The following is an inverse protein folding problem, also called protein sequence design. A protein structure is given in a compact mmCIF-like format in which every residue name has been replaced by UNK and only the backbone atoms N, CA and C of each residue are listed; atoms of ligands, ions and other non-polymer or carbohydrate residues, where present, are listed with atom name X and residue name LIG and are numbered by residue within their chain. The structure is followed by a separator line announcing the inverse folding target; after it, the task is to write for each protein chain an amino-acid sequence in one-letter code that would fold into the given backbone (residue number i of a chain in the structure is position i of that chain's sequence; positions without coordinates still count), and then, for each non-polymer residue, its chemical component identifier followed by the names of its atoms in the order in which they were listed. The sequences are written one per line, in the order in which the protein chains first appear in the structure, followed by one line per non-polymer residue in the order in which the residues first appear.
data_IF_645080190706
#
_entry.id   IF_645080190706
#
_cell.length_a   1.000
_cell.length_b   1.000
_cell.length_c   1.000
_cell.angle_alpha   90.00
_cell.angle_beta   90.00
_cell.angle_gamma   90.00
#
_symmetry.space_group_name_H-M   'P 1'
#
loop_
_entity.id
_entity.type
_entity.pdbx_description
1 polymer ?
#
# COMPACT_ATOMS: atom_id res chain seq x y z
N UNK A 1 -71.16 -5.85 66.69
CA UNK A 1 -70.32 -4.63 67.41
C UNK A 1 -68.70 -4.77 67.40
N UNK A 2 -68.02 -3.95 66.19
CA UNK A 2 -66.31 -3.93 66.09
C UNK A 2 -65.83 -4.64 65.49
N UNK A 3 -64.98 -3.95 64.20
CA UNK A 3 -63.82 -3.76 63.87
C UNK A 3 -62.59 -4.89 63.78
N UNK A 4 -62.03 -5.62 62.88
CA UNK A 4 -60.96 -4.97 62.37
C UNK A 4 -61.02 -5.80 61.15
N UNK A 5 -60.41 -4.95 59.90
CA UNK A 5 -60.00 -5.22 58.32
C UNK A 5 -58.56 -5.83 58.28
N UNK A 6 -57.96 -6.42 57.83
CA UNK A 6 -56.51 -6.46 57.33
C UNK A 6 -56.60 -6.97 56.19
N UNK A 7 -56.37 -6.68 55.06
CA UNK A 7 -56.23 -7.27 53.37
C UNK A 7 -54.99 -6.98 53.13
N UNK A 8 -53.94 -8.19 52.66
CA UNK A 8 -53.01 -8.02 52.03
C UNK A 8 -53.09 -7.44 50.66
N UNK A 9 -52.06 -6.69 50.45
CA UNK A 9 -52.10 -5.82 49.21
C UNK A 9 -51.05 -6.39 47.98
N UNK A 10 -51.43 -6.81 46.91
CA UNK A 10 -50.33 -7.78 46.38
C UNK A 10 -50.52 -5.84 44.92
N UNK A 11 -49.35 -5.62 44.73
CA UNK A 11 -48.62 -4.30 44.14
C UNK A 11 -47.30 -4.90 43.71
N UNK A 12 -46.51 -4.37 42.31
CA UNK A 12 -46.80 -5.47 41.39
C UNK A 12 -45.05 -5.67 41.30
N UNK A 13 -44.60 -6.62 40.80
CA UNK A 13 -42.77 -6.51 40.25
C UNK A 13 -42.29 -6.39 38.84
N UNK A 14 -42.53 -5.17 39.14
CA UNK A 14 -41.86 -4.44 37.86
C UNK A 14 -41.11 -3.30 38.00
N UNK A 15 -40.18 -2.89 38.88
CA UNK A 15 -39.13 -2.09 39.16
C UNK A 15 -37.49 -2.76 39.44
N UNK A 16 -37.43 -3.93 38.87
CA UNK A 16 -36.53 -4.58 39.02
C UNK A 16 -35.89 -4.84 37.32
N UNK A 17 -36.54 -4.82 36.41
CA UNK A 17 -35.71 -4.62 34.99
C UNK A 17 -35.29 -3.48 34.20
N UNK A 18 -35.27 -2.30 35.22
CA UNK A 18 -34.94 -1.05 34.74
C UNK A 18 -33.42 -0.64 35.20
N UNK A 19 -32.78 -1.36 36.06
CA UNK A 19 -31.26 -1.19 36.47
C UNK A 19 -29.91 -1.95 35.93
N UNK A 20 -30.10 -2.57 34.55
CA UNK A 20 -29.40 -3.18 33.47
C UNK A 20 -29.45 -2.71 32.22
N UNK A 21 -29.93 -1.00 32.11
CA UNK A 21 -29.62 -0.59 31.07
C UNK A 21 -28.86 0.60 31.36
N UNK A 22 -27.76 0.87 31.77
CA UNK A 22 -27.10 1.88 31.71
C UNK A 22 -25.61 1.52 31.93
N UNK A 23 -24.86 1.91 31.00
CA UNK A 23 -23.42 1.91 31.07
C UNK A 23 -23.14 0.70 30.07
N UNK A 24 -23.46 0.63 28.52
CA UNK A 24 -22.47 0.44 27.44
C UNK A 24 -22.21 1.61 26.52
N UNK A 25 -20.92 2.39 27.54
CA UNK A 25 -20.86 3.72 26.63
C UNK A 25 -19.85 2.83 25.65
N UNK A 26 -20.15 2.61 24.20
CA UNK A 26 -19.51 2.53 23.28
C UNK A 26 -17.99 3.53 23.27
N UNK A 27 -16.92 3.10 24.14
CA UNK A 27 -15.42 4.22 24.01
C UNK A 27 -15.59 3.53 22.03
N UNK A 28 -15.58 4.41 21.63
CA UNK A 28 -15.19 5.27 20.44
C UNK A 28 -14.07 5.30 20.50
N UNK A 29 -12.80 4.37 20.00
CA UNK A 29 -11.72 4.48 19.90
C UNK A 29 -11.35 5.21 18.97
N UNK A 30 -11.34 6.55 18.97
CA UNK A 30 -11.26 7.36 18.45
C UNK A 30 -9.97 6.73 17.78
N UNK A 31 -9.62 6.46 16.27
CA UNK A 31 -8.73 6.07 15.70
C UNK A 31 -7.58 7.74 15.52
N UNK A 32 -6.56 8.03 16.68
CA UNK A 32 -5.79 8.64 16.46
C UNK A 32 -5.42 8.76 15.04
N UNK A 33 -5.27 9.74 14.18
CA UNK A 33 -4.06 9.42 13.01
C UNK A 33 -2.69 9.60 13.49
N UNK A 34 -2.38 8.45 12.96
CA UNK A 34 -0.84 8.12 13.30
C UNK A 34 -0.13 9.32 13.93
N UNK A 35 0.57 9.43 14.59
CA UNK A 35 1.32 10.91 15.36
C UNK A 35 1.88 11.21 14.23
N UNK A 36 2.32 12.51 14.06
CA UNK A 36 3.20 12.77 12.65
C UNK A 36 4.48 12.27 13.25
N UNK A 37 5.51 11.61 12.58
CA UNK A 37 6.57 11.36 13.16
C UNK A 37 7.62 12.63 13.58
N UNK A 38 8.10 12.25 15.01
CA UNK A 38 8.93 13.83 15.41
C UNK A 38 10.30 13.53 14.41
N UNK A 39 10.60 14.72 13.78
CA UNK A 39 11.85 15.24 13.29
C UNK A 39 12.72 15.80 14.43
N UNK A 40 13.96 15.28 14.16
CA UNK A 40 15.42 15.72 14.97
C UNK A 40 16.35 16.46 14.03
N UNK A 41 16.36 18.04 14.13
CA UNK A 41 17.13 18.55 13.40
C UNK A 41 18.61 18.85 14.36
N UNK A 42 19.77 18.65 14.07
CA UNK A 42 20.70 18.61 14.45
C UNK A 42 21.90 19.59 13.28
N UNK A 43 21.84 21.20 13.66
CA UNK A 43 22.77 21.59 13.16
C UNK A 43 24.05 22.00 13.45
N UNK A 44 25.20 21.13 12.25
CA UNK A 44 26.05 21.69 12.69
C UNK A 44 26.93 23.09 12.18
N UNK A 45 27.05 23.80 12.62
CA UNK A 45 27.42 25.08 12.07
C UNK A 45 29.58 24.98 12.12
N UNK A 46 29.72 25.73 11.04
CA UNK A 46 31.39 25.92 11.05
C UNK A 46 31.96 27.61 11.58
N UNK A 47 32.41 27.50 12.15
CA UNK A 47 33.18 29.21 12.95
C UNK A 47 34.44 28.78 12.92
N UNK A 48 35.28 28.04 11.69
CA UNK A 48 36.55 27.62 11.40
C UNK A 48 37.17 29.42 10.88
N UNK A 49 38.42 29.51 10.75
CA UNK A 49 38.75 30.65 10.74
C UNK A 49 38.71 30.96 9.27
N UNK A 50 38.43 30.54 8.15
CA UNK A 50 38.14 30.76 6.86
C UNK A 50 36.58 31.54 6.74
N UNK A 51 35.52 31.40 7.67
CA UNK A 51 34.31 32.12 7.84
C UNK A 51 34.18 33.03 8.04
N UNK A 52 35.49 33.52 8.30
CA UNK A 52 35.98 35.43 8.46
C UNK A 52 36.29 36.28 6.74
N UNK A 53 36.27 34.66 5.84
CA UNK A 53 36.13 35.47 4.61
C UNK A 53 35.40 36.50 3.90
N UNK A 54 34.94 37.02 2.99
CA UNK A 54 34.24 38.08 2.26
C UNK A 54 33.04 37.36 1.73
N UNK A 55 32.44 37.32 1.22
CA UNK A 55 31.32 36.83 1.26
C UNK A 55 30.24 37.83 0.75
N UNK A 56 30.02 38.38 -1.08
CA UNK A 56 29.17 39.58 -1.05
C UNK A 56 29.14 40.72 -0.05
N UNK A 57 28.61 40.99 0.81
CA UNK A 57 28.52 42.09 1.76
C UNK A 57 28.82 41.85 2.77
N UNK A 58 29.23 41.50 3.12
CA UNK A 58 29.98 41.07 4.73
C UNK A 58 30.44 39.50 4.66
N UNK A 59 31.21 39.63 6.06
CA UNK A 59 31.80 37.67 6.72
C UNK A 59 30.78 36.61 6.28
N UNK A 60 31.59 35.70 5.46
CA UNK A 60 30.55 34.72 5.48
C UNK A 60 29.56 34.13 6.46
N UNK A 61 30.31 33.85 7.80
CA UNK A 61 30.01 34.03 9.07
C UNK A 61 29.19 35.13 9.53
N UNK A 62 28.71 36.01 8.96
CA UNK A 62 27.73 37.29 9.39
C UNK A 62 26.33 36.88 8.44
N UNK A 63 26.54 36.47 7.27
CA UNK A 63 25.82 35.66 6.47
C UNK A 63 25.02 33.95 7.11
N UNK A 64 25.77 33.05 7.52
CA UNK A 64 25.79 32.24 8.41
C UNK A 64 24.72 32.30 9.38
N UNK A 65 25.29 33.30 10.22
CA UNK A 65 24.69 33.41 11.58
C UNK A 65 23.28 34.11 11.38
N UNK A 66 22.91 34.91 10.18
CA UNK A 66 21.79 35.49 10.49
C UNK A 66 20.66 34.26 9.50
N UNK A 67 21.28 34.14 8.41
CA UNK A 67 20.40 32.43 7.70
C UNK A 67 20.02 31.39 8.90
N UNK A 68 20.87 30.92 9.68
CA UNK A 68 20.62 30.11 10.37
C UNK A 68 19.34 30.54 11.78
N UNK A 69 19.49 31.85 11.78
CA UNK A 69 18.95 32.30 12.73
C UNK A 69 17.58 32.28 12.28
N UNK A 70 17.05 32.77 11.16
CA UNK A 70 16.01 32.89 10.04
C UNK A 70 15.03 31.54 10.19
N UNK A 71 16.27 30.48 9.99
CA UNK A 71 16.12 29.32 9.86
C UNK A 71 14.96 28.14 11.47
N UNK A 72 15.68 28.63 12.41
CA UNK A 72 15.71 28.50 13.40
C UNK A 72 14.22 29.39 13.96
N UNK A 73 14.27 30.26 13.53
CA UNK A 73 13.10 31.00 13.78
C UNK A 73 11.98 30.47 13.12
N UNK A 74 11.80 30.50 11.61
CA UNK A 74 10.95 29.01 10.73
C UNK A 74 10.09 27.89 11.57
N UNK A 75 11.55 27.53 12.51
CA UNK A 75 11.04 25.98 12.84
C UNK A 75 10.62 26.31 13.99
N UNK A 76 10.84 27.49 14.78
CA UNK A 76 10.44 27.30 15.91
C UNK A 76 8.68 27.01 16.30
N UNK A 77 7.90 27.18 15.19
CA UNK A 77 6.30 27.00 15.02
C UNK A 77 5.71 25.48 14.97
N UNK A 78 7.02 24.70 14.68
CA UNK A 78 6.51 23.55 14.61
C UNK A 78 6.78 22.69 15.30
N UNK A 79 5.60 22.31 15.97
CA UNK A 79 5.10 21.11 17.03
C UNK A 79 5.93 19.86 16.71
N UNK A 80 6.15 19.09 15.91
CA UNK A 80 6.80 17.87 15.77
C UNK A 80 8.24 18.02 15.73
N UNK A 81 9.07 19.17 15.61
CA UNK A 81 10.15 19.61 15.11
C UNK A 81 11.31 19.66 16.93
N UNK A 82 12.42 18.80 16.84
CA UNK A 82 13.44 19.31 18.00
C UNK A 82 14.55 19.86 17.15
N UNK A 83 15.04 20.74 17.44
CA UNK A 83 16.47 21.05 16.93
C UNK A 83 17.72 20.96 18.20
N UNK A 84 19.13 21.00 17.77
CA UNK A 84 19.73 20.87 18.10
C UNK A 84 21.30 21.81 17.40
N UNK A 85 22.43 22.12 17.99
CA UNK A 85 23.55 22.96 17.68
C UNK A 85 24.25 22.53 18.01
N UNK A 86 25.45 21.82 17.31
CA UNK A 86 26.59 21.53 17.34
C UNK A 86 27.67 22.55 15.98
N UNK A 87 28.54 23.19 17.00
CA UNK A 87 29.43 23.88 16.34
C UNK A 87 30.87 23.57 16.47
N UNK A 88 31.77 23.61 15.41
CA UNK A 88 33.17 23.44 15.64
C UNK A 88 34.23 24.63 14.95
N UNK A 89 35.54 24.73 15.23
CA UNK A 89 36.33 25.84 14.71
C UNK A 89 36.27 27.12 16.08
N UNK A 90 35.12 26.96 16.60
CA UNK A 90 35.08 28.21 17.77
C UNK A 90 35.83 28.24 19.01
N UNK A 91 36.23 27.03 19.93
CA UNK A 91 36.82 27.27 20.82
C UNK A 91 38.22 27.46 20.99
N UNK A 92 39.04 27.23 20.03
CA UNK A 92 40.88 27.09 20.16
C UNK A 92 41.04 27.84 18.59
N UNK A 93 42.14 28.91 18.73
CA UNK A 93 42.14 29.72 17.58
C UNK A 93 43.54 29.03 17.17
N UNK A 94 43.82 29.17 15.62
CA UNK A 94 44.56 28.26 14.81
C UNK A 94 46.26 29.18 15.20
N UNK A 95 46.94 28.30 15.08
CA UNK A 95 48.21 29.17 15.08
C UNK A 95 48.86 28.26 13.86
N UNK A 96 49.75 29.09 13.94
CA UNK A 96 51.35 28.54 12.95
C UNK A 96 51.65 26.62 12.81
N UNK A 97 51.53 26.44 14.04
CA UNK A 97 52.01 24.79 14.65
C UNK A 97 51.24 24.22 15.46
N UNK A 98 49.53 25.13 15.27
CA UNK A 98 48.72 23.97 16.30
C UNK A 98 47.45 24.08 15.53
N UNK A 99 47.02 23.06 15.06
CA UNK A 99 45.63 23.26 14.80
C UNK A 99 44.60 22.19 16.20
N UNK A 100 43.90 22.57 16.49
CA UNK A 100 42.99 21.95 17.53
C UNK A 100 41.57 20.88 16.32
N UNK A 101 42.32 19.74 16.33
CA UNK A 101 41.10 18.93 14.91
C UNK A 101 40.17 18.05 16.30
N UNK A 102 40.23 18.41 17.55
CA UNK A 102 39.22 18.38 18.52
C UNK A 102 38.12 19.39 18.67
N UNK A 103 38.83 20.28 18.15
CA UNK A 103 37.65 21.47 18.34
C UNK A 103 36.00 21.47 17.87
N UNK A 104 35.12 20.76 18.60
CA UNK A 104 34.19 20.36 17.84
C UNK A 104 33.06 20.08 19.59
N UNK A 105 31.96 21.08 19.65
CA UNK A 105 31.24 20.58 20.83
C UNK A 105 29.63 20.93 20.60
N UNK A 106 29.02 20.25 21.00
CA UNK A 106 27.58 20.63 21.05
C UNK A 106 26.94 21.69 22.42
N UNK A 107 26.85 22.70 21.55
CA UNK A 107 26.49 23.86 22.20
C UNK A 107 25.43 24.18 23.07
N UNK A 108 24.33 23.72 22.09
CA UNK A 108 23.07 23.35 22.09
C UNK A 108 22.48 22.21 22.62
N UNK A 109 21.89 20.98 23.34
CA UNK A 109 21.32 19.73 22.98
C UNK A 109 20.19 19.90 22.58
N UNK A 110 19.38 18.94 22.04
CA UNK A 110 17.71 18.53 22.11
C UNK A 110 17.25 18.90 23.15
N UNK A 111 16.20 20.15 22.79
CA UNK A 111 15.20 20.33 23.83
C UNK A 111 14.23 20.52 23.52
N UNK A 112 12.71 20.61 23.53
CA UNK A 112 11.56 21.05 23.50
C UNK A 112 11.93 23.07 24.06
N UNK A 113 11.31 23.80 23.24
CA UNK A 113 11.53 25.17 22.83
C UNK A 113 12.84 25.77 23.31
N UNK A 114 13.73 25.08 22.11
CA UNK A 114 15.35 25.76 22.80
C UNK A 114 16.03 26.73 21.68
N UNK A 115 14.71 27.07 20.46
CA UNK A 115 15.25 28.02 19.54
C UNK A 115 15.81 29.09 20.11
N UNK A 116 15.32 29.87 21.09
CA UNK A 116 15.87 31.01 21.76
C UNK A 116 17.56 30.78 22.56
N UNK A 117 17.53 29.69 22.87
CA UNK A 117 19.20 29.06 23.40
C UNK A 117 19.97 28.80 22.09
N UNK A 118 19.51 28.73 20.99
CA UNK A 118 19.97 28.46 20.10
C UNK A 118 21.04 29.67 19.06
N UNK A 119 19.86 30.74 19.15
CA UNK A 119 20.00 31.76 18.74
C UNK A 119 20.90 32.90 19.26
N UNK A 120 20.75 32.94 21.17
CA UNK A 120 21.64 33.78 22.03
C UNK A 120 23.16 32.78 21.33
N UNK A 121 23.28 31.62 21.54
CA UNK A 121 24.34 30.92 21.03
C UNK A 121 25.10 31.46 19.79
N UNK A 122 24.20 31.23 18.72
CA UNK A 122 24.65 31.62 17.50
C UNK A 122 25.24 32.67 17.41
N UNK A 123 24.77 34.00 18.06
CA UNK A 123 25.15 35.47 18.15
C UNK A 123 26.75 35.76 18.82
N UNK A 124 26.88 34.91 19.48
CA UNK A 124 28.04 34.60 20.70
C UNK A 124 29.08 34.02 19.79
N UNK A 125 29.03 33.45 19.04
CA UNK A 125 30.03 32.64 18.24
C UNK A 125 31.14 33.28 17.75
N UNK A 126 32.22 33.24 17.58
CA UNK A 126 33.37 33.76 17.26
C UNK A 126 33.94 32.55 16.09
N UNK A 127 34.54 33.02 14.70
CA UNK A 127 35.25 32.25 14.03
C UNK A 127 37.12 31.96 14.58
N UNK A 128 37.33 30.92 15.23
CA UNK A 128 38.98 31.05 15.66
C UNK A 128 40.06 30.11 14.67
N UNK A 129 38.78 28.47 14.77
CA UNK A 129 39.86 27.48 14.51
C UNK A 129 39.83 27.32 13.47
N UNK A 130 40.49 25.40 12.98
CA UNK A 130 40.20 24.57 12.25
C UNK A 130 39.07 24.06 12.09
N UNK A 131 39.13 23.20 10.88
CA UNK A 131 37.70 22.26 10.11
C UNK A 131 37.86 20.74 10.61
N UNK A 132 37.75 20.28 11.29
CA UNK A 132 37.48 19.00 12.19
C UNK A 132 36.05 18.48 11.20
N UNK A 133 35.41 18.34 10.57
CA UNK A 133 34.34 17.95 9.47
C UNK A 133 33.97 16.70 10.06
N UNK A 134 34.71 15.56 9.74
CA UNK A 134 34.76 14.11 10.41
C UNK A 134 34.83 13.33 11.47
N UNK A 135 35.11 14.32 12.36
CA UNK A 135 35.30 14.12 13.70
C UNK A 135 33.96 14.47 14.33
N UNK A 136 33.58 15.96 13.92
CA UNK A 136 32.31 16.43 14.56
C UNK A 136 31.20 15.68 13.78
N UNK A 137 31.13 15.41 12.73
CA UNK A 137 29.97 14.31 12.35
C UNK A 137 29.94 12.91 13.08
N UNK A 138 30.96 12.53 12.87
CA UNK A 138 31.25 11.19 14.11
C UNK A 138 30.49 11.16 15.69
N UNK A 139 30.76 12.45 16.10
CA UNK A 139 30.33 13.41 17.45
C UNK A 139 28.98 13.29 17.36
N UNK A 140 28.36 13.82 16.26
CA UNK A 140 27.05 14.36 15.54
C UNK A 140 25.92 13.42 15.88
N UNK A 141 26.32 12.03 15.55
CA UNK A 141 25.26 10.76 15.85
C UNK A 141 25.27 10.32 17.22
N UNK A 142 26.14 10.68 18.07
CA UNK A 142 26.11 10.43 19.57
C UNK A 142 25.32 11.66 20.24
N UNK A 143 24.65 12.38 19.64
CA UNK A 143 24.24 13.70 20.09
C UNK A 143 22.52 13.82 20.11
N UNK A 144 21.69 12.45 18.91
CA UNK A 144 20.62 12.39 19.10
C UNK A 144 19.98 11.50 20.03
N UNK A 145 19.13 11.71 21.27
CA UNK A 145 18.38 11.20 22.06
C UNK A 145 17.90 9.68 21.03
N UNK A 146 17.73 8.89 22.51
CA UNK A 146 17.51 7.43 21.27
C UNK A 146 15.97 8.01 20.88
N UNK A 147 15.12 7.10 20.38
CA UNK A 147 13.39 7.15 19.31
C UNK A 147 13.95 6.15 18.69
N UNK A 148 11.90 5.51 19.05
CA UNK A 148 11.69 4.47 18.11
C UNK A 148 11.23 5.04 16.73
N UNK A 149 10.64 5.94 16.78
CA UNK A 149 9.52 6.27 15.64
C UNK A 149 10.19 7.93 15.44
N UNK A 150 11.30 8.27 15.33
CA UNK A 150 11.76 9.46 15.39
C UNK A 150 12.96 10.11 13.79
N UNK A 151 12.80 10.77 12.67
CA UNK A 151 13.98 11.04 11.99
C UNK A 151 14.39 12.02 12.06
N UNK A 152 16.19 11.80 11.94
CA UNK A 152 17.19 11.96 12.69
C UNK A 152 17.41 12.90 11.32
N UNK A 153 17.96 13.85 11.16
CA UNK A 153 18.77 14.88 10.13
C UNK A 153 19.56 15.64 11.07
N UNK A 154 20.79 15.64 9.84
CA UNK A 154 22.10 16.55 10.14
C UNK A 154 22.31 17.75 9.16
N UNK A 155 22.18 18.78 9.33
CA UNK A 155 22.27 19.77 8.37
C UNK A 155 23.74 20.25 8.90
N UNK A 156 24.52 20.03 8.10
CA UNK A 156 26.08 20.45 8.14
C UNK A 156 25.87 21.92 7.39
N UNK A 157 26.42 23.28 7.97
CA UNK A 157 26.84 24.31 7.06
C UNK A 157 28.06 24.55 7.62
N UNK A 158 28.80 24.55 6.08
CA UNK A 158 30.74 24.97 6.11
C UNK A 158 30.78 25.93 4.93
N UNK A 159 31.79 26.45 4.78
CA UNK A 159 32.45 27.19 4.04
C UNK A 159 34.04 26.60 3.01
N UNK A 160 34.07 25.71 4.04
CA UNK A 160 35.43 24.33 3.51
C UNK A 160 35.21 22.87 3.59
N UNK A 161 36.66 22.83 3.26
CA UNK A 161 36.70 20.96 3.72
C UNK A 161 37.40 20.75 4.75
N UNK A 162 37.73 19.25 4.85
CA UNK A 162 38.52 18.71 5.75
C UNK A 162 40.11 18.95 5.98
N UNK A 163 40.47 19.31 7.17
CA UNK A 163 41.61 20.06 7.16
C UNK A 163 42.16 19.32 8.54
N UNK A 164 41.69 18.25 8.82
CA UNK A 164 42.54 17.20 10.06
C UNK A 164 42.61 16.10 9.96
N UNK A 165 42.37 15.72 8.54
CA UNK A 165 43.04 14.12 8.13
C UNK A 165 41.45 13.20 8.39
N UNK A 166 40.66 13.45 8.36
CA UNK A 166 39.62 12.68 8.41
C UNK A 166 38.61 12.41 7.48
N UNK A 167 38.24 10.87 7.36
CA UNK A 167 37.10 10.89 5.92
C UNK A 167 36.17 11.20 5.93
N UNK A 168 35.37 12.42 5.57
CA UNK A 168 33.72 12.52 5.74
C UNK A 168 32.76 11.83 4.77
N UNK A 169 33.21 11.40 3.51
CA UNK A 169 32.48 10.38 3.21
C UNK A 169 32.48 8.55 4.00
N UNK A 170 33.40 8.13 4.84
CA UNK A 170 33.42 7.15 5.72
C UNK A 170 32.13 7.59 6.66
N UNK A 171 32.72 8.63 7.41
CA UNK A 171 31.23 8.72 8.43
C UNK A 171 29.97 8.97 7.63
N UNK A 172 30.03 9.52 6.79
CA UNK A 172 28.53 9.76 6.25
C UNK A 172 27.78 8.59 6.08
N UNK A 173 28.48 7.34 5.52
CA UNK A 173 27.62 6.17 4.97
C UNK A 173 27.69 5.36 6.43
N UNK A 174 28.15 5.92 7.66
CA UNK A 174 27.93 5.33 8.84
C UNK A 174 26.90 6.06 9.43
N UNK A 175 26.78 7.30 9.26
CA UNK A 175 25.53 7.74 9.55
C UNK A 175 24.30 7.47 8.58
N UNK A 176 23.99 7.10 7.65
CA UNK A 176 23.34 6.03 6.86
C UNK A 176 22.77 5.33 7.47
N UNK A 177 23.84 4.46 8.07
CA UNK A 177 23.41 3.12 8.23
C UNK A 177 22.97 3.36 9.74
N UNK A 178 22.63 3.94 10.83
CA UNK A 178 22.17 4.46 11.27
C UNK A 178 20.94 5.40 11.30
N UNK A 179 20.50 5.15 10.23
CA UNK A 179 19.38 5.98 9.60
C UNK A 179 19.21 7.65 10.10
N UNK A 180 20.39 8.28 9.63
CA UNK A 180 20.59 9.57 9.91
C UNK A 180 20.70 10.29 8.81
N UNK A 181 20.11 11.32 8.58
CA UNK A 181 20.12 12.00 7.18
C UNK A 181 21.26 13.12 7.05
N UNK A 182 22.31 12.98 6.07
CA UNK A 182 23.23 13.74 6.58
C UNK A 182 22.77 14.64 5.28
N UNK A 183 22.67 16.15 5.51
CA UNK A 183 22.67 17.58 4.12
C UNK A 183 23.58 18.30 4.33
N UNK A 184 24.51 18.02 3.68
CA UNK A 184 25.72 19.10 3.34
C UNK A 184 25.39 20.30 2.53
N UNK A 185 25.67 21.53 3.29
CA UNK A 185 25.25 22.94 2.72
C UNK A 185 26.83 23.76 2.98
N UNK A 186 26.64 23.96 1.44
CA UNK A 186 28.05 24.84 1.55
C UNK A 186 28.30 26.01 1.32
N UNK A 187 28.70 27.20 2.11
CA UNK A 187 28.97 28.30 1.65
C UNK A 187 29.88 29.10 0.95
N UNK A 188 29.96 29.54 -0.24
CA UNK A 188 30.60 30.14 -1.23
C UNK A 188 31.73 29.52 -2.04
N UNK A 189 31.88 30.31 -3.05
CA UNK A 189 32.76 29.74 -4.26
C UNK A 189 32.07 28.67 -5.21
N UNK A 190 32.15 29.02 -6.16
CA UNK A 190 32.27 28.07 -7.30
C UNK A 190 33.73 27.18 -7.39
N UNK A 191 33.66 26.23 -6.32
CA UNK A 191 34.31 25.09 -6.92
C UNK A 191 34.58 24.34 -7.87
N UNK A 192 36.04 23.87 -7.77
CA UNK A 192 35.78 23.35 -9.17
C UNK A 192 35.75 21.95 -9.19
N UNK A 193 35.42 21.18 -10.04
CA UNK A 193 34.79 20.12 -10.08
C UNK A 193 35.25 18.70 -9.56
N UNK A 194 36.55 18.90 -9.10
CA UNK A 194 37.09 18.20 -8.06
C UNK A 194 36.74 18.15 -6.71
N UNK A 195 35.97 19.43 -6.44
CA UNK A 195 35.83 19.51 -5.28
C UNK A 195 34.30 19.43 -4.55
N UNK A 196 33.61 19.21 -5.47
CA UNK A 196 32.25 18.36 -5.77
C UNK A 196 32.38 17.16 -5.94
N UNK A 197 33.10 16.44 -6.50
CA UNK A 197 33.78 15.17 -6.43
C UNK A 197 34.04 14.86 -4.88
N UNK A 198 33.89 15.19 -4.15
CA UNK A 198 34.60 15.30 -3.13
C UNK A 198 33.54 15.05 -2.03
N UNK A 199 32.37 15.85 -2.07
CA UNK A 199 31.46 16.02 -1.04
C UNK A 199 30.10 15.18 -1.95
N UNK A 200 30.39 14.81 -3.20
CA UNK A 200 28.89 13.38 -3.28
C UNK A 200 29.14 12.19 -2.81
N UNK A 201 30.04 11.96 -1.88
CA UNK A 201 30.06 10.81 -1.40
C UNK A 201 29.13 11.21 0.01
N UNK A 202 29.03 12.41 0.82
CA UNK A 202 28.40 12.70 2.13
C UNK A 202 27.21 12.61 1.44
N UNK A 203 26.86 13.56 0.42
CA UNK A 203 25.57 13.94 0.48
C UNK A 203 25.19 14.74 -1.14
N UNK A 204 23.79 15.25 -1.61
CA UNK A 204 23.51 16.46 -1.75
C UNK A 204 23.71 17.49 -1.03
N UNK A 205 24.84 17.73 -2.10
CA UNK A 205 25.47 19.24 -1.45
C UNK A 205 24.27 20.55 -2.27
N UNK A 206 24.78 21.35 -1.39
CA UNK A 206 23.77 22.90 -1.99
C UNK A 206 24.91 23.85 -2.29
N UNK A 207 25.03 24.07 -3.82
CA UNK A 207 26.25 25.57 -3.56
C UNK A 207 25.02 26.93 -3.64
N UNK A 208 25.17 27.82 -3.16
CA UNK A 208 24.73 29.01 -3.33
C UNK A 208 25.46 30.22 -3.53
N UNK A 209 25.80 30.80 -4.85
CA UNK A 209 26.50 31.77 -5.44
C UNK A 209 26.15 32.99 -4.28
N UNK A 210 24.97 33.34 -3.93
CA UNK A 210 24.74 34.74 -3.53
C UNK A 210 23.27 34.31 -1.83
N UNK A 211 23.51 35.28 -1.47
CA UNK A 211 22.29 35.01 0.30
C UNK A 211 21.22 34.46 -0.09
N UNK A 212 20.46 35.41 -1.27
CA UNK A 212 19.48 35.32 -0.66
C UNK A 212 19.07 33.63 -1.64
N UNK A 213 19.61 33.16 -2.78
CA UNK A 213 19.80 31.76 -3.26
C UNK A 213 20.18 30.57 -2.21
N UNK A 214 20.91 31.14 -1.14
CA UNK A 214 21.40 30.19 0.14
C UNK A 214 19.75 30.13 1.16
N UNK A 215 19.30 31.46 1.13
CA UNK A 215 18.27 31.19 1.89
C UNK A 215 17.11 30.34 1.36
N UNK A 216 16.31 30.58 0.50
CA UNK A 216 15.84 30.05 -0.13
C UNK A 216 15.96 28.16 -0.36
N UNK A 217 17.26 27.77 -0.57
CA UNK A 217 17.71 26.46 -0.68
C UNK A 217 17.48 25.87 0.74
N UNK A 218 18.16 26.51 1.80
CA UNK A 218 18.44 25.95 3.26
C UNK A 218 16.43 26.20 3.67
N UNK A 219 16.05 26.70 3.35
CA UNK A 219 14.47 26.20 3.74
C UNK A 219 14.06 25.54 2.83
N UNK A 220 14.39 25.28 1.73
CA UNK A 220 14.03 23.91 1.06
C UNK A 220 14.23 22.83 2.05
N UNK A 221 15.66 22.88 2.04
CA UNK A 221 16.30 21.51 2.52
C UNK A 221 15.18 21.04 3.93
N UNK A 222 15.18 22.26 4.60
CA UNK A 222 14.79 22.24 5.67
C UNK A 222 13.30 21.80 6.19
N UNK A 223 12.56 22.37 4.92
CA UNK A 223 11.01 21.63 4.58
C UNK A 223 10.64 20.17 4.39
N UNK A 224 11.87 20.17 3.24
CA UNK A 224 11.87 18.92 3.01
C UNK A 224 12.18 17.23 4.16
N UNK A 225 13.32 18.13 5.12
CA UNK A 225 13.69 17.38 6.59
C UNK A 225 12.21 17.38 7.40
N UNK A 226 11.44 18.03 7.51
CA UNK A 226 10.29 18.49 8.66
C UNK A 226 9.04 17.81 7.46
N UNK A 227 8.79 18.02 6.11
CA UNK A 227 7.27 17.27 5.49
C UNK A 227 7.48 15.92 5.06
N UNK A 228 6.38 15.31 5.36
CA UNK A 228 6.50 13.84 5.43
C UNK A 228 6.14 14.08 4.14
N UNK A 229 6.88 12.81 3.68
CA UNK A 229 6.13 12.54 1.66
C UNK A 229 5.37 11.19 1.74
N UNK A 230 4.13 11.98 1.77
CA UNK A 230 3.07 11.32 1.78
C UNK A 230 2.19 11.18 0.13
N UNK A 231 1.64 10.00 -0.08
CA UNK A 231 1.13 9.64 -1.49
C UNK A 231 -0.42 8.81 -0.84
N UNK A 232 -1.47 9.45 -1.82
CA UNK A 232 -2.48 8.52 -2.48
C UNK A 232 -2.46 7.27 -3.59
N UNK A 233 -3.04 6.18 -3.48
CA UNK A 233 -3.24 5.58 -4.32
C UNK A 233 -5.02 5.90 -4.73
N UNK A 234 -5.41 6.87 -5.69
CA UNK A 234 -6.68 6.54 -6.17
C UNK A 234 -6.59 5.57 -7.84
N UNK A 235 -7.61 4.74 -7.15
CA UNK A 235 -8.10 3.33 -8.08
C UNK A 235 -9.57 4.20 -8.18
N UNK A 236 -9.45 4.34 -10.02
CA UNK A 236 -10.59 5.25 -10.52
C UNK A 236 -11.32 4.24 -11.20
N UNK A 237 -12.87 4.63 -11.53
CA UNK A 237 -13.88 4.42 -11.85
C UNK A 237 -13.85 4.53 -13.31
N UNK A 238 -14.89 4.55 -13.98
CA UNK A 238 -15.33 4.63 -15.48
C UNK A 238 -15.36 6.37 -15.49
N UNK A 239 -16.26 6.98 -14.90
CA UNK A 239 -16.11 8.04 -14.32
C UNK A 239 -14.49 9.15 -14.14
N UNK A 240 -13.61 8.57 -13.97
CA UNK A 240 -12.44 9.27 -13.43
C UNK A 240 -12.44 9.72 -11.65
N UNK A 241 -13.88 8.65 -11.14
CA UNK A 241 -13.67 9.34 -9.83
C UNK A 241 -12.88 7.85 -8.34
N UNK A 242 -12.23 8.43 -7.79
CA UNK A 242 -11.33 7.64 -6.79
C UNK A 242 -12.35 6.82 -6.13
N UNK A 243 -13.03 5.87 -6.63
CA UNK A 243 -14.59 5.43 -5.83
C UNK A 243 -13.90 3.65 -5.55
N UNK A 244 -12.92 3.39 -6.15
CA UNK A 244 -12.66 1.71 -6.16
C UNK A 244 -11.95 1.43 -4.92
N UNK A 245 -12.32 0.42 -4.14
CA UNK A 245 -11.46 0.30 -3.27
C UNK A 245 -11.44 -1.26 -2.54
N UNK A 246 -10.86 -1.78 -1.58
CA UNK A 246 -10.51 -3.06 -0.96
C UNK A 246 -10.28 -3.92 -2.33
N UNK A 247 -9.17 -3.90 -3.30
CA UNK A 247 -8.54 -4.20 -3.46
C UNK A 247 -6.83 -4.46 -2.89
N UNK A 248 -6.16 -5.51 -2.61
CA UNK A 248 -4.99 -5.44 -2.87
C UNK A 248 -4.07 -4.96 -3.67
N UNK A 249 -2.99 -4.45 -3.31
CA UNK A 249 -1.86 -3.79 -4.15
C UNK A 249 -0.57 -3.33 -3.45
N UNK A 250 0.33 -3.92 -4.06
CA UNK A 250 1.88 -3.98 -3.73
C UNK A 250 2.66 -2.78 -4.50
N UNK A 251 3.69 -2.30 -3.50
CA UNK A 251 4.42 -1.30 -4.35
C UNK A 251 5.89 -2.06 -4.26
N UNK A 252 6.76 -2.59 -5.30
CA UNK A 252 7.95 -3.20 -5.80
C UNK A 252 8.92 -2.20 -5.97
N UNK A 253 10.35 -1.76 -5.47
CA UNK A 253 11.26 -1.09 -5.61
C UNK A 253 12.11 -1.55 -7.25
N UNK A 254 11.97 -0.53 -8.11
CA UNK A 254 12.42 -1.01 -9.43
C UNK A 254 13.98 -1.25 -9.43
N UNK A 255 14.51 -0.64 -8.47
CA UNK A 255 15.77 -1.21 -8.34
C UNK A 255 16.54 -2.47 -7.95
N UNK A 256 15.60 -2.72 -7.07
CA UNK A 256 15.87 -4.02 -6.42
C UNK A 256 15.34 -5.10 -6.62
N UNK A 257 14.14 -4.99 -7.39
CA UNK A 257 12.77 -5.74 -7.46
C UNK A 257 12.40 -6.30 -6.13
N UNK A 258 12.43 -5.69 -4.84
CA UNK A 258 12.07 -5.79 -3.81
C UNK A 258 10.56 -5.79 -3.56
N UNK A 259 9.97 -5.92 -3.08
CA UNK A 259 8.48 -5.90 -2.47
C UNK A 259 8.96 -4.79 -1.22
N UNK A 260 8.49 -3.32 -1.36
CA UNK A 260 8.71 -2.68 -0.02
C UNK A 260 7.72 -2.42 0.46
N UNK A 261 6.36 -2.09 0.15
CA UNK A 261 4.87 -2.29 0.27
C UNK A 261 3.49 -3.23 -0.21
N UNK A 262 2.90 -3.84 0.68
CA UNK A 262 1.94 -4.46 0.31
C UNK A 262 0.67 -3.71 1.82
N UNK A 263 -0.57 -3.62 0.72
CA UNK A 263 -1.58 -3.35 1.46
C UNK A 263 -2.89 -3.69 0.85
N UNK A 264 -3.89 -3.51 1.55
CA UNK A 264 -5.11 -4.04 1.26
C UNK A 264 -6.09 -1.65 1.30
N UNK A 265 -5.83 -1.71 -0.44
CA UNK A 265 -6.72 -0.34 -0.28
C UNK A 265 -7.56 0.00 -0.15
N UNK A 266 -7.70 1.26 1.13
CA UNK A 266 -9.41 1.48 1.28
C UNK A 266 -9.40 3.08 0.90
N UNK A 267 -10.88 3.73 1.50
CA UNK A 267 -11.01 4.98 1.65
C UNK A 267 -11.41 5.22 2.82
N UNK A 268 -10.86 6.20 3.07
CA UNK A 268 -11.51 6.87 5.16
C UNK A 268 -12.63 7.32 5.00
N UNK A 269 -13.39 7.75 6.25
CA UNK A 269 -14.68 8.06 6.46
C UNK A 269 -14.95 9.39 5.78
N UNK A 270 -14.32 10.43 4.60
CA UNK A 270 -14.93 11.15 3.82
C UNK A 270 -14.84 10.70 2.42
N UNK A 271 -14.73 9.19 1.97
CA UNK A 271 -14.56 8.67 0.90
C UNK A 271 -13.45 9.07 -0.01
N UNK A 272 -12.62 9.52 0.57
CA UNK A 272 -10.85 9.88 -0.48
C UNK A 272 -10.12 8.59 0.20
N UNK A 273 -9.23 8.64 -0.89
CA UNK A 273 -8.23 7.26 -0.56
C UNK A 273 -7.13 7.53 0.56
N UNK A 274 -6.84 6.11 1.02
CA UNK A 274 -5.89 6.89 2.50
C UNK A 274 -4.98 7.08 2.40
N UNK A 275 -3.82 7.91 3.03
CA UNK A 275 -2.74 8.52 3.31
C UNK A 275 -1.35 7.28 3.32
N UNK A 276 -0.56 7.44 2.48
CA UNK A 276 0.51 6.42 2.42
C UNK A 276 1.58 7.42 2.83
N UNK A 277 2.50 6.73 3.86
CA UNK A 277 4.20 6.96 3.96
C UNK A 277 5.23 6.20 3.31
N UNK A 278 5.49 6.73 2.19
CA UNK A 278 6.21 6.21 0.59
C UNK A 278 7.62 6.80 1.34
N UNK A 279 8.32 5.86 0.36
CA UNK A 279 9.75 6.30 0.68
C UNK A 279 10.14 7.07 -0.83
N UNK A 280 10.37 8.57 -0.93
CA UNK A 280 10.35 9.49 -2.17
C UNK A 280 11.47 9.16 -3.06
N UNK A 281 12.85 8.23 -2.50
CA UNK A 281 13.80 8.41 -2.80
C UNK A 281 14.08 6.99 -3.94
N UNK A 282 13.18 6.37 -3.95
CA UNK A 282 12.99 5.10 -5.22
C UNK A 282 11.63 5.65 -6.05
N UNK A 283 12.04 4.59 -7.09
CA UNK A 283 10.71 5.09 -8.34
C UNK A 283 9.98 3.27 -7.74
N UNK A 284 8.85 3.29 -7.90
CA UNK A 284 7.93 2.10 -7.86
C UNK A 284 7.41 1.55 -9.17
N UNK A 285 6.89 -0.09 -8.97
CA UNK A 285 5.71 -0.75 -10.30
C UNK A 285 4.71 -0.93 -8.86
N UNK A 286 3.76 -0.33 -9.20
CA UNK A 286 2.57 -0.46 -8.60
C UNK A 286 2.06 -1.96 -9.23
N UNK A 287 1.61 -2.41 -8.47
CA UNK A 287 0.65 -3.98 -8.65
C UNK A 287 -0.95 -3.64 -8.10
N UNK A 288 -1.99 -3.92 -8.50
CA UNK A 288 -3.13 -3.31 -8.55
C UNK A 288 -4.00 -5.01 -8.69
N UNK A 289 -4.18 -5.82 -7.70
CA UNK A 289 -4.94 -6.57 -8.14
C UNK A 289 -6.31 -7.11 -7.95
N UNK A 290 -6.59 -6.47 -9.30
CA UNK A 290 -8.00 -6.53 -9.96
C UNK A 290 -7.97 -7.46 -10.44
N UNK A 291 -9.22 -8.41 -10.88
CA UNK A 291 -9.46 -9.52 -12.11
C UNK A 291 -10.07 -8.95 -13.41
N UNK A 292 -9.09 -8.78 -14.50
CA UNK A 292 -7.54 -9.00 -14.70
C UNK A 292 -6.86 -7.52 -13.44
N UNK A 293 -5.17 -7.65 -13.45
CA UNK A 293 -4.62 -6.97 -12.61
C UNK A 293 -4.04 -6.10 -13.63
N UNK A 294 -4.00 -4.94 -12.41
CA UNK A 294 -3.59 -3.25 -13.47
C UNK A 294 -2.33 -3.45 -12.77
N UNK A 295 -1.18 -3.10 -13.52
CA UNK A 295 -0.14 -2.30 -13.38
C UNK A 295 0.33 -1.44 -14.00
N UNK A 296 0.83 0.10 -12.70
CA UNK A 296 1.63 0.97 -13.34
C UNK A 296 2.86 1.13 -12.82
N UNK A 297 3.99 1.33 -13.89
CA UNK A 297 5.15 1.42 -13.76
C UNK A 297 5.85 2.83 -13.75
N UNK A 298 6.93 2.76 -13.52
CA UNK A 298 7.69 3.94 -12.81
C UNK A 298 6.84 4.93 -12.02
N UNK A 299 6.18 4.63 -11.03
CA UNK A 299 5.40 5.26 -10.08
C UNK A 299 6.98 6.10 -9.50
N UNK A 300 6.98 7.93 -9.56
CA UNK A 300 8.12 8.20 -8.74
C UNK A 300 6.95 9.06 -8.02
N UNK A 301 7.68 9.68 -6.74
CA UNK A 301 7.23 10.61 -5.38
C UNK A 301 7.76 11.81 -5.80
N UNK A 302 7.23 13.29 -5.53
CA UNK A 302 7.64 14.18 -5.35
C UNK A 302 7.85 14.89 -3.97
N UNK A 303 9.09 14.72 -2.98
CA UNK A 303 9.81 15.25 -2.26
C UNK A 303 8.99 16.04 -0.92
N UNK A 304 8.53 15.98 -0.25
CA UNK A 304 7.92 17.13 0.91
C UNK A 304 6.59 17.55 0.42
N UNK A 305 5.80 16.82 -0.30
CA UNK A 305 4.72 16.76 -0.50
C UNK A 305 4.08 15.85 -0.62
N UNK A 306 2.70 16.25 -0.76
CA UNK A 306 1.24 14.99 -0.49
C UNK A 306 1.07 14.25 -2.55
N UNK A 307 1.47 13.51 -2.60
CA UNK A 307 1.35 12.81 -3.90
C UNK A 307 0.32 11.83 -4.28
N UNK A 308 0.01 12.23 -5.36
CA UNK A 308 -1.77 11.30 -6.13
C UNK A 308 -0.90 10.19 -7.12
N UNK A 309 -1.09 9.02 -6.86
CA UNK A 309 -0.76 8.02 -7.80
C UNK A 309 -2.35 7.41 -8.17
N UNK A 310 -2.35 7.60 -9.31
CA UNK A 310 -3.96 6.95 -10.25
C UNK A 310 -4.21 6.01 -11.12
N UNK A 311 -4.66 5.37 -10.90
CA UNK A 311 -4.57 4.08 -12.03
C UNK A 311 -6.10 3.64 -12.13
N UNK A 312 -6.61 3.31 -13.69
CA UNK A 312 -7.60 2.90 -13.20
C UNK A 312 -8.48 1.37 -13.55
N UNK A 313 -9.51 1.21 -12.71
CA UNK A 313 -9.77 0.38 -12.07
C UNK A 313 -10.86 0.04 -12.20
N UNK A 314 -11.97 0.18 -12.76
CA UNK A 314 -13.21 0.12 -13.00
C UNK A 314 -14.10 -0.99 -12.61
N UNK A 315 -14.94 -1.30 -11.55
CA UNK A 315 -15.20 -2.56 -11.24
C UNK A 315 -16.78 -2.72 -11.41
N UNK A 316 -17.00 -3.90 -11.56
CA UNK A 316 -18.39 -4.63 -11.22
C UNK A 316 -18.52 -5.42 -10.56
N UNK A 317 -19.64 -6.44 -10.52
CA UNK A 317 -19.73 -8.14 -9.80
C UNK A 317 -20.43 -8.29 -10.91
N UNK A 318 -20.08 -10.00 -11.08
CA UNK A 318 -20.67 -11.11 -11.80
C UNK A 318 -21.24 -11.87 -10.78
N UNK A 319 -22.17 -12.04 -10.93
CA UNK A 319 -23.07 -12.84 -10.12
C UNK A 319 -24.37 -14.20 -10.23
N UNK A 320 -24.02 -15.63 -10.74
CA UNK A 320 -24.69 -16.59 -11.02
C UNK A 320 -25.84 -16.92 -10.29
N UNK A 321 -27.08 -16.90 -10.75
CA UNK A 321 -28.44 -17.41 -9.87
C UNK A 321 -29.02 -18.41 -10.65
N UNK A 322 -29.20 -19.96 -10.25
CA UNK A 322 -29.93 -21.18 -9.88
C UNK A 322 -31.44 -20.85 -9.70
N UNK A 323 -32.36 -20.79 -10.70
CA UNK A 323 -33.69 -20.74 -10.62
C UNK A 323 -34.34 -21.63 -9.62
N UNK A 324 -34.04 -22.16 -8.42
CA UNK A 324 -34.29 -23.67 -7.97
C UNK A 324 -32.78 -24.01 -7.21
N UNK A 325 -33.62 -25.08 -6.73
CA UNK A 325 -32.37 -26.42 -5.63
C UNK A 325 -31.38 -26.41 -6.93
N UNK A 326 -30.02 -26.83 -7.05
CA UNK A 326 -28.74 -26.66 -7.16
C UNK A 326 -28.46 -28.03 -6.83
N UNK A 327 -28.58 -28.82 -7.94
CA UNK A 327 -28.11 -30.24 -7.57
C UNK A 327 -26.93 -30.85 -7.93
N UNK A 328 -25.94 -29.69 -8.77
CA UNK A 328 -24.38 -30.12 -8.95
C UNK A 328 -23.58 -30.08 -7.68
N UNK A 329 -22.69 -30.61 -7.17
CA UNK A 329 -22.03 -30.64 -6.26
C UNK A 329 -20.83 -29.37 -6.67
N UNK A 330 -20.74 -27.96 -5.88
CA UNK A 330 -19.70 -27.21 -6.13
C UNK A 330 -19.68 -26.67 -7.83
N UNK A 331 -20.66 -26.51 -8.07
CA UNK A 331 -20.77 -25.73 -9.55
C UNK A 331 -19.72 -24.73 -9.64
N UNK A 332 -19.33 -24.68 -10.85
CA UNK A 332 -18.30 -23.68 -10.73
C UNK A 332 -18.45 -23.04 -12.50
N UNK A 333 -17.87 -21.43 -12.55
CA UNK A 333 -17.78 -20.74 -13.93
C UNK A 333 -15.96 -20.45 -14.04
N UNK A 334 -16.12 -21.32 -15.50
CA UNK A 334 -14.46 -20.71 -15.49
C UNK A 334 -15.07 -19.11 -16.28
N UNK A 335 -13.92 -18.20 -16.59
CA UNK A 335 -13.80 -16.88 -16.89
C UNK A 335 -12.87 -16.96 -17.59
N UNK A 336 -13.08 -15.67 -18.78
CA UNK A 336 -12.12 -15.73 -19.70
C UNK A 336 -11.94 -14.21 -20.62
N UNK A 337 -11.30 -13.77 -20.85
CA UNK A 337 -11.15 -12.41 -21.76
C UNK A 337 -11.58 -12.99 -23.19
N UNK A 338 -11.98 -12.48 -24.05
CA UNK A 338 -12.52 -12.24 -25.34
C UNK A 338 -11.72 -12.89 -26.04
N UNK A 339 -11.67 -13.85 -26.73
CA UNK A 339 -11.13 -14.82 -27.53
C UNK A 339 -9.35 -15.02 -27.22
N UNK A 340 -9.32 -14.97 -25.42
CA UNK A 340 -8.57 -15.69 -25.24
C UNK A 340 -8.84 -17.24 -24.65
N UNK A 341 -8.14 -18.05 -24.59
CA UNK A 341 -8.32 -19.55 -24.24
C UNK A 341 -7.38 -19.68 -22.54
N UNK A 342 -6.87 -18.39 -22.29
CA UNK A 342 -6.49 -18.81 -20.60
C UNK A 342 -7.49 -18.21 -19.27
N UNK A 343 -7.59 -19.05 -18.76
CA UNK A 343 -8.46 -18.89 -17.95
C UNK A 343 -8.07 -18.03 -16.74
N UNK A 344 -9.20 -16.81 -16.94
CA UNK A 344 -8.52 -15.70 -15.63
C UNK A 344 -9.26 -16.29 -14.50
N UNK A 345 -10.17 -16.55 -14.21
CA UNK A 345 -11.04 -16.78 -13.34
C UNK A 345 -11.51 -17.85 -13.06
N UNK A 346 -11.34 -18.85 -12.32
CA UNK A 346 -12.56 -20.40 -11.86
C UNK A 346 -13.27 -19.33 -10.32
N UNK A 347 -14.43 -19.14 -11.15
CA UNK A 347 -15.80 -18.41 -9.62
C UNK A 347 -16.36 -19.53 -9.18
N UNK A 348 -16.34 -19.53 -7.95
CA UNK A 348 -17.82 -20.27 -7.31
C UNK A 348 -19.07 -19.40 -7.77
N UNK A 349 -20.37 -20.24 -7.86
CA UNK A 349 -21.48 -19.32 -8.74
C UNK A 349 -21.96 -19.25 -6.90
N UNK A 350 -22.18 -19.16 -5.66
CA UNK A 350 -22.40 -18.79 -5.01
C UNK A 350 -22.51 -17.31 -4.25
N UNK A 351 -21.66 -16.86 -4.84
CA UNK A 351 -20.98 -15.79 -4.48
C UNK A 351 -20.46 -14.18 -5.58
N UNK A 352 -21.25 -13.05 -5.14
CA UNK A 352 -20.69 -12.24 -6.14
C UNK A 352 -19.31 -11.85 -6.24
N UNK A 353 -18.41 -11.81 -7.56
CA UNK A 353 -17.18 -11.51 -7.79
C UNK A 353 -17.07 -10.29 -8.59
N UNK A 354 -16.06 -9.85 -7.91
CA UNK A 354 -15.47 -8.79 -8.90
C UNK A 354 -14.66 -8.79 -10.07
N UNK A 355 -14.50 -7.97 -11.12
CA UNK A 355 -14.28 -7.99 -11.98
C UNK A 355 -13.41 -6.64 -12.90
N UNK A 356 -12.79 -5.99 -13.70
CA UNK A 356 -12.79 -4.78 -14.09
C UNK A 356 -13.83 -4.87 -15.23
N UNK A 357 -14.66 -3.58 -15.31
CA UNK A 357 -15.61 -3.59 -16.47
C UNK A 357 -15.16 -3.69 -17.59
N UNK A 358 -15.72 -4.66 -18.81
CA UNK A 358 -15.59 -4.92 -20.06
C UNK A 358 -16.75 -6.31 -20.37
N UNK A 359 -16.15 -6.85 -22.03
CA UNK A 359 -17.04 -8.18 -21.67
C UNK A 359 -15.97 -9.46 -21.47
N UNK A 360 -16.82 -10.44 -20.91
CA UNK A 360 -15.95 -11.92 -20.57
C UNK A 360 -16.80 -13.01 -21.32
N UNK A 361 -15.78 -14.17 -22.03
CA UNK A 361 -16.09 -15.41 -22.05
C UNK A 361 -16.74 -16.11 -20.95
N UNK A 362 -17.80 -16.69 -20.66
CA UNK A 362 -18.09 -17.44 -19.29
C UNK A 362 -18.46 -18.63 -19.61
N UNK A 363 -17.74 -19.70 -19.39
CA UNK A 363 -18.05 -20.97 -19.01
C UNK A 363 -18.60 -21.74 -18.16
N UNK A 364 -19.71 -22.22 -17.88
CA UNK A 364 -20.16 -22.78 -16.58
C UNK A 364 -20.13 -24.34 -16.53
N UNK A 365 -20.15 -24.96 -16.18
CA UNK A 365 -19.33 -26.27 -15.69
C UNK A 365 -20.77 -27.29 -15.47
N UNK A 366 -21.92 -26.78 -16.24
CA UNK A 366 -22.99 -27.81 -15.93
C UNK A 366 -22.53 -29.17 -16.98
N UNK A 367 -23.75 -29.70 -16.90
CA UNK A 367 -23.92 -31.13 -17.77
C UNK A 367 -25.18 -30.27 -18.73
N UNK A 368 -25.42 -30.67 -20.31
CA UNK A 368 -24.13 -29.70 -20.93
C UNK A 368 -23.71 -28.47 -20.41
N UNK A 369 -22.69 -27.93 -20.89
CA UNK A 369 -21.69 -26.86 -19.92
C UNK A 369 -22.60 -25.63 -21.13
N UNK A 370 -22.08 -24.45 -20.72
CA UNK A 370 -23.09 -23.50 -20.36
C UNK A 370 -22.25 -22.64 -21.11
N UNK A 371 -21.86 -22.05 -22.61
CA UNK A 371 -21.44 -20.88 -23.01
C UNK A 371 -21.81 -19.66 -23.02
N UNK A 372 -22.20 -19.14 -22.21
CA UNK A 372 -21.73 -17.39 -22.89
C UNK A 372 -20.48 -15.71 -23.23
N UNK A 373 -20.70 -15.99 -24.39
CA UNK A 373 -19.72 -15.14 -25.41
C UNK A 373 -19.21 -14.24 -25.03
N UNK A 374 -20.70 -13.18 -24.61
CA UNK A 374 -20.54 -11.91 -24.37
C UNK A 374 -20.99 -11.34 -23.26
N UNK A 375 -20.43 -11.92 -22.14
CA UNK A 375 -21.17 -11.13 -20.74
C UNK A 375 -20.50 -9.65 -20.42
N UNK A 376 -21.37 -8.87 -19.94
CA UNK A 376 -20.60 -7.30 -20.14
C UNK A 376 -20.74 -7.24 -18.31
N UNK A 377 -19.55 -6.69 -17.61
CA UNK A 377 -19.47 -6.11 -16.12
C UNK A 377 -19.58 -5.01 -16.34
N UNK A 378 -20.45 -4.65 -15.78
CA UNK A 378 -20.62 -2.82 -15.90
C UNK A 378 -20.44 -2.05 -14.16
N UNK A 379 -19.62 -1.01 -14.70
CA UNK A 379 -19.30 -0.46 -13.25
C UNK A 379 -20.30 -0.04 -12.55
N UNK A 380 -20.06 -0.53 -10.79
CA UNK A 380 -20.78 -0.85 -9.42
C UNK A 380 -21.76 -1.36 -9.72
N UNK A 381 -22.06 -2.30 -10.65
CA UNK A 381 -23.32 -2.91 -11.25
C UNK A 381 -23.24 -4.55 -10.80
N UNK A 382 -24.21 -5.00 -10.20
CA UNK A 382 -24.08 -6.70 -10.06
C UNK A 382 -25.12 -7.24 -11.28
N UNK A 383 -24.06 -7.37 -12.06
CA UNK A 383 -24.74 -8.22 -13.48
C UNK A 383 -24.94 -9.77 -13.11
N UNK A 384 -26.29 -10.20 -13.30
CA UNK A 384 -26.11 -11.73 -12.44
C UNK A 384 -26.88 -12.41 -13.58
N UNK A 385 -26.54 -13.71 -13.82
CA UNK A 385 -26.86 -14.62 -14.77
C UNK A 385 -27.91 -15.36 -14.18
N UNK A 386 -28.76 -16.09 -14.71
CA UNK A 386 -29.56 -16.70 -14.54
C UNK A 386 -29.20 -18.44 -15.23
N UNK A 387 -28.90 -19.34 -14.19
CA UNK A 387 -29.06 -20.57 -14.67
C UNK A 387 -30.49 -21.65 -14.59
N UNK A 388 -31.01 -21.78 -15.92
CA UNK A 388 -31.92 -22.91 -15.41
C UNK A 388 -31.76 -24.13 -14.58
N UNK A 389 -32.62 -23.76 -13.59
CA UNK A 389 -32.74 -24.90 -12.66
C UNK A 389 -32.72 -26.52 -13.48
N UNK A 390 -31.42 -27.40 -12.79
CA UNK A 390 -31.22 -28.91 -13.25
C UNK A 390 -32.26 -29.37 -13.34
N UNK A 391 -32.68 -30.76 -14.10
CA UNK A 391 -33.26 -31.85 -13.42
C UNK A 391 -32.41 -32.94 -13.08
N UNK A 392 -32.70 -34.27 -12.44
CA UNK A 392 -32.32 -35.54 -12.08
C UNK A 392 -32.23 -36.27 -13.41
N UNK A 393 -31.31 -37.23 -14.15
CA UNK A 393 -31.40 -38.19 -14.92
C UNK A 393 -31.14 -39.48 -14.08
N UNK A 394 -32.58 -40.49 -13.62
CA UNK A 394 -32.10 -41.37 -12.32
C UNK A 394 -32.24 -42.85 -13.70
N UNK A 395 -31.04 -43.19 -13.80
CA UNK A 395 -30.31 -44.03 -15.13
C UNK A 395 -30.01 -45.01 -14.49
N UNK A 396 -31.12 -46.55 -15.13
CA UNK A 396 -30.73 -47.81 -14.62
C UNK A 396 -30.44 -48.39 -16.02
N UNK A 397 -29.34 -49.15 -15.93
CA UNK A 397 -28.83 -49.89 -16.97
C UNK A 397 -29.11 -51.50 -16.74
N UNK A 398 -29.11 -52.17 -18.21
CA UNK A 398 -30.01 -53.77 -17.68
C UNK A 398 -28.01 -54.44 -17.16
N UNK A 399 -27.16 -53.96 -17.48
CA UNK A 399 -26.12 -54.42 -17.00
C UNK A 399 -24.62 -53.16 -17.24
N UNK A 400 -23.18 -53.12 -16.29
CA UNK A 400 -22.50 -52.80 -16.25
C UNK A 400 -21.93 -52.66 -18.15
N UNK A 401 -21.37 -51.77 -18.19
CA UNK A 401 -20.71 -51.30 -19.51
C UNK A 401 -20.80 -50.05 -20.17
N UNK A 402 -20.29 -49.81 -21.38
CA UNK A 402 -19.96 -48.79 -21.93
C UNK A 402 -20.72 -47.56 -22.24
N UNK A 403 -21.32 -46.69 -21.52
CA UNK A 403 -22.77 -45.50 -21.91
C UNK A 403 -22.57 -44.53 -22.04
N UNK A 404 -22.67 -44.27 -23.65
CA UNK A 404 -22.62 -43.24 -23.61
C UNK A 404 -23.81 -41.77 -23.57
N UNK A 405 -23.73 -40.21 -23.18
CA UNK A 405 -24.87 -39.67 -22.93
C UNK A 405 -24.52 -38.46 -24.06
N UNK A 406 -25.66 -38.50 -24.80
CA UNK A 406 -25.73 -37.34 -26.08
C UNK A 406 -26.61 -36.22 -25.79
N UNK A 407 -26.18 -35.48 -26.07
CA UNK A 407 -27.77 -34.10 -25.77
C UNK A 407 -28.55 -34.04 -27.63
N UNK A 408 -29.35 -34.13 -28.19
CA UNK A 408 -30.02 -34.09 -29.08
C UNK A 408 -30.19 -32.49 -29.87
N UNK A 409 -29.72 -32.22 -30.46
CA UNK A 409 -29.66 -30.74 -30.92
C UNK A 409 -30.53 -30.71 -32.39
N UNK A 410 -30.59 -29.78 -32.94
CA UNK A 410 -31.32 -29.05 -34.24
C UNK A 410 -30.01 -29.93 -35.63
N UNK A 411 -29.10 -29.95 -34.99
CA UNK A 411 -27.82 -30.26 -36.07
C UNK A 411 -27.18 -31.67 -35.73
N UNK A 412 -27.49 -32.39 -34.73
CA UNK A 412 -27.68 -33.63 -34.73
C UNK A 412 -27.64 -34.25 -33.08
N UNK A 413 -26.71 -35.21 -32.89
CA UNK A 413 -25.94 -35.99 -31.33
C UNK A 413 -24.77 -34.65 -31.15
N UNK A 414 -25.20 -34.35 -29.54
CA UNK A 414 -23.48 -33.99 -29.05
C UNK A 414 -23.47 -34.93 -27.96
N UNK A 415 -22.33 -35.41 -28.63
CA UNK A 415 -21.41 -36.31 -27.10
C UNK A 415 -21.36 -35.05 -25.90
N UNK A 416 -22.18 -35.31 -24.84
CA UNK A 416 -21.76 -34.60 -23.48
C UNK A 416 -20.81 -35.22 -22.16
N UNK A 417 -20.95 -36.57 -22.32
CA UNK A 417 -20.43 -37.37 -20.86
C UNK A 417 -20.28 -39.26 -21.20
N UNK A 418 -19.52 -39.18 -20.46
CA UNK A 418 -20.01 -41.23 -20.56
C UNK A 418 -20.22 -41.48 -19.27
N UNK A 419 -21.13 -42.16 -18.51
CA UNK A 419 -21.27 -42.77 -17.56
C UNK A 419 -20.19 -43.71 -16.95
N UNK A 420 -20.35 -44.23 -15.31
CA UNK A 420 -19.38 -44.79 -15.03
C UNK A 420 -19.30 -46.13 -15.67
N UNK A 421 -18.59 -46.60 -16.05
CA UNK A 421 -18.50 -48.46 -16.72
C UNK A 421 -18.93 -49.31 -15.46
N UNK A 422 -18.84 -49.58 -14.25
CA UNK A 422 -18.85 -50.14 -13.40
C UNK A 422 -20.50 -49.96 -12.38
N UNK A 423 -21.01 -49.26 -12.55
CA UNK A 423 -22.43 -48.93 -12.15
C UNK A 423 -23.88 -49.14 -12.56
N UNK A 424 -24.41 -49.86 -12.38
CA UNK A 424 -25.80 -49.83 -13.14
C UNK A 424 -26.73 -49.08 -12.92
N UNK A 425 -26.80 -47.95 -11.58
CA UNK A 425 -27.24 -47.09 -11.61
C UNK A 425 -26.93 -45.88 -11.50
N UNK A 426 -27.31 -44.72 -11.81
CA UNK A 426 -26.53 -43.84 -11.58
C UNK A 426 -27.50 -42.08 -11.69
N UNK A 427 -27.41 -41.13 -10.65
CA UNK A 427 -27.97 -40.35 -10.79
C UNK A 427 -27.13 -38.76 -12.07
N UNK A 428 -28.08 -38.59 -11.87
CA UNK A 428 -26.89 -37.29 -13.09
C UNK A 428 -27.78 -36.41 -13.30
N UNK A 429 -27.69 -34.97 -12.34
CA UNK A 429 -27.75 -33.66 -12.69
C UNK A 429 -27.54 -33.51 -14.10
N UNK A 430 -28.54 -32.82 -14.83
CA UNK A 430 -28.86 -32.22 -16.78
C UNK A 430 -29.52 -30.96 -16.33
N UNK A 431 -28.95 -29.79 -17.51
CA UNK A 431 -29.49 -29.29 -17.79
C UNK A 431 -30.88 -29.19 -18.79
N UNK A 432 -32.11 -28.42 -18.63
CA UNK A 432 -33.28 -28.97 -19.36
C UNK A 432 -32.99 -28.88 -21.20
N UNK A 433 -33.40 -29.76 -21.55
CA UNK A 433 -33.18 -30.48 -22.98
C UNK A 433 -33.50 -31.97 -23.12
N UNK A 434 -33.13 -32.34 -24.26
CA UNK A 434 -33.49 -33.52 -25.05
C UNK A 434 -32.59 -34.36 -25.34
N UNK A 435 -32.27 -35.59 -24.40
CA UNK A 435 -30.97 -36.65 -24.04
C UNK A 435 -31.45 -37.71 -25.18
N UNK A 436 -29.97 -38.77 -25.66
CA UNK A 436 -29.77 -39.99 -25.54
C UNK A 436 -29.06 -40.54 -24.76
N UNK A 437 -29.39 -41.70 -24.12
CA UNK A 437 -28.54 -42.51 -23.51
C UNK A 437 -28.17 -43.71 -24.72
N UNK A 438 -27.03 -44.38 -24.98
CA UNK A 438 -26.46 -45.36 -25.75
C UNK A 438 -25.57 -46.34 -25.12
N UNK A 439 -25.52 -47.39 -24.63
CA UNK A 439 -25.21 -48.33 -24.02
C UNK A 439 -25.03 -49.58 -24.28
N UNK A 440 -24.04 -50.41 -24.59
CA UNK A 440 -23.11 -51.81 -24.28
C UNK A 440 -22.99 -52.66 -23.43
N UNK A 441 -22.92 -53.95 -23.18
CA UNK A 441 -23.51 -54.03 -21.97
C UNK A 441 -21.89 -54.36 -22.03
N UNK A 442 -20.53 -54.95 -21.23
CA UNK A 442 -18.95 -55.07 -20.79
C UNK A 442 -18.98 -56.26 -21.33
N UNK A 443 -19.52 -56.63 -21.06
CA UNK A 443 -19.42 -58.53 -21.39
C UNK A 443 -20.08 -58.87 -23.02
N UNK A 444 -20.59 -57.63 -23.90
CA UNK A 444 -20.96 -58.21 -25.48
C UNK A 444 -19.59 -57.73 -26.07
N UNK A 445 -19.04 -58.67 -27.21
CA UNK A 445 -18.11 -58.31 -27.99
C UNK A 445 -18.57 -57.30 -29.09
N UNK A 446 -19.91 -57.42 -29.67
CA UNK A 446 -20.33 -56.87 -31.00
C UNK A 446 -20.86 -55.76 -30.82
N UNK A 447 -20.62 -54.88 -31.23
CA UNK A 447 -21.31 -53.35 -31.43
C UNK A 447 -23.27 -53.68 -31.78
N UNK A 448 -23.38 -54.31 -31.93
CA UNK A 448 -25.07 -54.56 -32.54
C UNK A 448 -25.37 -55.31 -31.28
N UNK A 449 -25.15 -54.82 -29.53
CA UNK A 449 -25.53 -55.29 -29.05
C UNK A 449 -25.94 -53.95 -27.96
N UNK A 450 -25.77 -53.03 -28.96
CA UNK A 450 -26.05 -51.28 -28.45
C UNK A 450 -27.41 -51.25 -28.10
N UNK A 451 -27.63 -51.03 -27.44
CA UNK A 451 -29.49 -50.55 -26.89
C UNK A 451 -29.37 -48.75 -26.74
N UNK A 452 -30.32 -48.22 -27.36
CA UNK A 452 -30.30 -46.87 -27.05
C UNK A 452 -32.22 -46.05 -26.87
N UNK A 453 -31.65 -45.17 -25.74
CA UNK A 453 -33.15 -44.63 -25.49
C UNK A 453 -33.07 -43.28 -24.98
N UNK A 454 -34.37 -42.57 -25.81
CA UNK A 454 -34.43 -40.89 -25.50
C UNK A 454 -35.40 -40.94 -24.44
N UNK A 455 -34.74 -39.27 -23.73
CA UNK A 455 -35.43 -38.71 -22.88
C UNK A 455 -35.43 -37.52 -22.90
N UNK A 456 -36.17 -36.49 -21.87
CA UNK A 456 -36.30 -35.35 -21.80
C UNK A 456 -36.02 -35.04 -20.22
N UNK A 457 -35.33 -34.15 -20.01
CA UNK A 457 -35.45 -33.39 -18.51
C UNK A 457 -36.04 -31.77 -18.51
N UNK A 458 -36.80 -32.02 -18.00
CA UNK A 458 -37.74 -30.86 -17.64
C UNK A 458 -36.90 -29.60 -16.50
N UNK A 459 -36.95 -28.64 -16.52
CA UNK A 459 -36.48 -27.79 -15.23
C UNK A 459 -36.84 -28.28 -13.61
N UNK A 460 -35.77 -29.16 -12.98
CA UNK A 460 -36.59 -29.55 -11.78
C UNK A 460 -36.85 -30.52 -11.87
N UNK A 461 -37.08 -31.56 -12.46
CA UNK A 461 -37.59 -32.52 -12.86
C UNK A 461 -36.76 -33.69 -12.79
N UNK A 462 -37.44 -34.51 -12.51
CA UNK A 462 -36.84 -36.16 -12.63
C UNK A 462 -37.15 -37.23 -13.28
N UNK A 463 -36.24 -37.75 -14.34
CA UNK A 463 -36.92 -38.42 -15.17
C UNK A 463 -36.23 -40.13 -14.82
N UNK A 464 -36.91 -41.27 -14.73
CA UNK A 464 -36.37 -42.36 -14.80
C UNK A 464 -35.98 -43.43 -15.91
N UNK A 465 -34.43 -43.39 -16.16
CA UNK A 465 -34.51 -44.07 -17.50
C UNK A 465 -33.81 -45.38 -17.34
N UNK A 466 -34.64 -45.93 -17.46
CA UNK A 466 -34.24 -47.57 -17.54
C UNK A 466 -34.58 -48.29 -18.97
N UNK A 467 -33.05 -48.93 -18.95
CA UNK A 467 -32.86 -49.51 -20.48
C UNK A 467 -32.85 -50.89 -19.89
N UNK A 468 -34.43 -51.84 -20.84
CA UNK A 468 -34.19 -53.03 -20.82
C UNK A 468 -33.43 -54.06 -21.51
#
# INVERSE_FOLDING_TARGET
MIITKAKKSYLPLVQILAAFFAVFFFSSTFAANPPDKKVRILFIFDASQSMLAQWQNGKKIDGAKRLLTQIIDSLSHQPNVEVALRVYGHQSPLRANFKDCNDTKLEVPFASRNHIKIKNKIAEIVPRGTTPIALTLEQSAKDFPHCTDCRNVVILITDGIEECDGDPCAVALALRSKNIILKPFIIGIGLGDDLIKQFDCVGKYVDASNEDAFFSILETVVVEAITNTTAQVSLLDTGKKPSETNVAIVLTDNSTDKIKYQYIHTLNHKGNPDTLSLDPDISYTLNIYTLPSVENNNVTLKKARHNTISANTPQGSLLFKISGFNEYKNLQAIIRLPGKTETLNVQDLSKPQKYLTGNYEVEILTLPRIILSNVEVRQSHTTTIDIPQPGIASIMLPATGFTSLYLEEKSGLKWIYNLDEGKYRQMIPLQPGNYRLVHRPLNSKESIFTKEKSFKIEPGGSVSVQLN
#
